data_IF_059260137571
#
_entry.id   IF_059260137571
#
_cell.length_a   1.000
_cell.length_b   1.000
_cell.length_c   1.000
_cell.angle_alpha   90.00
_cell.angle_beta   90.00
_cell.angle_gamma   90.00
#
_symmetry.space_group_name_H-M   'P 1'
#
loop_
_entity.id
_entity.type
_entity.pdbx_description
1 polymer ?
#
# COMPACT_ATOMS: atom_id res chain seq x y z
N UNK A 1 15.90 17.03 -29.34
CA UNK A 1 14.31 16.41 -29.21
C UNK A 1 14.62 16.04 -28.27
N UNK A 2 14.17 16.29 -27.38
CA UNK A 2 13.83 15.77 -26.03
C UNK A 2 12.57 14.63 -25.72
N UNK A 3 13.04 13.08 -25.96
CA UNK A 3 12.05 12.13 -26.31
C UNK A 3 11.54 12.06 -24.91
N UNK A 4 10.25 12.60 -24.75
CA UNK A 4 9.34 12.10 -23.79
C UNK A 4 9.23 11.08 -23.06
N UNK A 5 9.49 9.97 -23.50
CA UNK A 5 9.39 8.50 -23.50
C UNK A 5 10.36 7.90 -22.59
N UNK A 6 11.42 7.88 -21.89
CA UNK A 6 12.69 7.21 -21.54
C UNK A 6 12.87 6.95 -20.04
N UNK A 7 11.01 7.47 -19.35
CA UNK A 7 11.31 7.48 -17.61
C UNK A 7 10.47 6.09 -16.99
N UNK A 8 10.20 5.55 -18.62
CA UNK A 8 9.35 3.43 -18.10
C UNK A 8 10.81 3.12 -17.31
N UNK A 9 10.63 2.38 -16.09
CA UNK A 9 11.91 1.52 -15.27
C UNK A 9 11.61 0.33 -16.50
N UNK A 10 13.10 -0.06 -15.97
CA UNK A 10 12.92 -1.81 -16.57
C UNK A 10 11.43 -2.60 -16.76
N UNK A 11 11.37 -3.14 -17.79
CA UNK A 11 10.03 -4.27 -17.43
C UNK A 11 10.37 -5.52 -16.70
N UNK A 12 9.89 -5.88 -16.06
CA UNK A 12 9.89 -6.99 -14.78
C UNK A 12 9.76 -8.30 -15.74
N UNK A 13 10.64 -8.99 -15.76
CA UNK A 13 10.51 -10.42 -16.73
C UNK A 13 10.71 -11.58 -15.20
N UNK A 14 11.15 -11.34 -13.97
CA UNK A 14 11.44 -12.32 -13.50
C UNK A 14 9.77 -12.96 -12.97
N UNK A 15 10.27 -13.99 -13.37
CA UNK A 15 8.64 -14.98 -12.84
C UNK A 15 8.21 -15.22 -11.42
N UNK A 16 9.67 -15.23 -10.87
CA UNK A 16 9.03 -15.54 -9.50
C UNK A 16 8.79 -14.27 -8.67
N UNK A 17 9.50 -12.78 -9.13
CA UNK A 17 8.65 -11.48 -9.40
C UNK A 17 7.46 -11.21 -9.20
N UNK A 18 6.91 -11.66 -10.58
CA UNK A 18 5.76 -11.39 -11.02
C UNK A 18 4.99 -11.92 -9.94
N UNK A 19 4.98 -13.44 -10.13
CA UNK A 19 4.47 -13.88 -8.78
C UNK A 19 4.13 -13.47 -7.50
N UNK A 20 5.23 -13.02 -6.93
CA UNK A 20 4.91 -12.00 -5.78
C UNK A 20 3.87 -11.38 -5.82
N UNK A 21 3.79 -10.64 -6.29
CA UNK A 21 3.39 -9.13 -7.21
C UNK A 21 1.69 -9.99 -7.36
N UNK A 22 1.83 -10.75 -8.21
CA UNK A 22 0.26 -11.19 -8.32
C UNK A 22 -0.17 -11.89 -7.31
N UNK A 23 0.28 -12.27 -6.30
CA UNK A 23 0.18 -13.02 -4.99
C UNK A 23 -0.67 -11.67 -3.91
N UNK A 24 0.39 -10.88 -4.28
CA UNK A 24 -0.37 -9.71 -3.17
C UNK A 24 -1.25 -8.89 -3.72
N UNK A 25 -1.61 -8.80 -5.12
CA UNK A 25 -2.90 -7.94 -5.88
C UNK A 25 -3.77 -8.92 -5.28
N UNK A 26 -3.86 -10.22 -5.95
CA UNK A 26 -4.73 -11.09 -5.45
C UNK A 26 -5.46 -10.86 -4.03
N UNK A 27 -4.50 -11.07 -3.56
CA UNK A 27 -4.89 -11.09 -1.60
C UNK A 27 -5.80 -9.68 -1.38
N UNK A 28 -5.10 -8.55 -1.64
CA UNK A 28 -5.48 -7.20 -0.86
C UNK A 28 -7.18 -7.43 -2.48
N UNK A 29 -7.36 -7.73 -3.64
CA UNK A 29 -8.32 -7.24 -4.19
C UNK A 29 -9.19 -8.31 -2.96
N UNK A 30 -9.27 -9.21 -3.06
CA UNK A 30 -9.59 -10.58 -2.70
C UNK A 30 -10.48 -9.89 -0.82
N UNK A 31 -9.60 -9.23 -0.81
CA UNK A 31 -10.15 -8.39 0.94
C UNK A 31 -11.45 -6.83 0.53
N UNK A 32 -11.46 -6.57 -0.70
CA UNK A 32 -11.94 -5.63 -1.29
C UNK A 32 -11.21 -4.09 -1.15
N UNK A 33 -9.83 -4.56 -0.89
CA UNK A 33 -9.07 -3.12 -1.27
C UNK A 33 -8.75 -2.59 -2.52
N UNK A 34 -8.81 -1.25 -3.30
CA UNK A 34 -8.52 -1.07 -4.48
C UNK A 34 -6.66 -0.97 -4.71
N UNK A 35 -6.51 -1.77 -5.00
CA UNK A 35 -5.08 -1.55 -5.23
C UNK A 35 -4.57 -0.39 -6.17
N UNK A 36 -3.26 0.08 -5.85
CA UNK A 36 -2.42 1.31 -6.70
C UNK A 36 -1.69 0.84 -7.20
N UNK A 37 -1.52 0.92 -8.91
CA UNK A 37 -0.13 0.95 -9.20
C UNK A 37 0.92 2.23 -9.19
N UNK A 38 2.05 1.80 -8.30
CA UNK A 38 3.03 2.85 -8.00
C UNK A 38 4.24 2.93 -8.97
N UNK A 39 4.56 3.94 -9.23
CA UNK A 39 6.32 3.71 -8.93
C UNK A 39 6.69 5.26 -8.34
N UNK A 40 7.83 4.47 -7.59
CA UNK A 40 8.80 5.64 -6.29
C UNK A 40 7.82 5.96 -5.82
N UNK A 41 6.52 5.44 -5.32
CA UNK A 41 5.70 5.77 -4.40
C UNK A 41 4.38 6.94 -5.32
N UNK A 42 4.83 7.20 -6.42
CA UNK A 42 3.69 8.12 -7.26
C UNK A 42 3.01 7.06 -8.02
N UNK A 43 1.54 7.61 -7.93
CA UNK A 43 0.19 6.53 -8.41
C UNK A 43 0.67 6.71 -9.90
N UNK A 44 0.41 5.59 -10.48
CA UNK A 44 0.63 5.21 -12.02
C UNK A 44 -0.79 4.94 -12.95
N UNK A 45 -1.68 5.24 -12.25
CA UNK A 45 -3.51 4.72 -12.33
C UNK A 45 -4.35 6.04 -12.94
N UNK A 46 -4.58 6.58 -13.77
CA UNK A 46 -5.54 7.58 -13.72
C UNK A 46 -6.88 7.58 -12.84
N UNK A 47 -7.28 8.48 -12.18
CA UNK A 47 -8.63 8.58 -11.37
C UNK A 47 -8.70 7.36 -10.11
N UNK A 48 -7.67 6.85 -9.58
CA UNK A 48 -7.22 6.17 -8.43
C UNK A 48 -7.94 6.41 -7.71
N UNK A 49 -8.35 8.11 -7.14
CA UNK A 49 -9.33 8.49 -6.35
C UNK A 49 -10.44 8.53 -6.07
N UNK A 50 -10.99 7.52 -7.27
CA UNK A 50 -12.56 7.66 -7.73
C UNK A 50 -13.52 5.90 -7.64
N UNK A 51 -13.92 5.66 -7.21
CA UNK A 51 -14.77 4.38 -7.85
C UNK A 51 -14.62 3.72 -8.98
N UNK A 52 -13.38 2.69 -9.52
CA UNK A 52 -13.46 1.78 -10.44
C UNK A 52 -13.19 0.58 -10.48
N UNK A 53 -14.10 -0.22 -11.28
CA UNK A 53 -13.66 -1.66 -11.69
C UNK A 53 -12.46 -1.72 -11.53
N UNK A 54 -11.78 -2.97 -11.22
CA UNK A 54 -10.37 -3.50 -11.16
C UNK A 54 -10.04 -4.67 -11.16
N UNK A 55 -9.44 -5.46 -11.78
CA UNK A 55 -8.88 -7.04 -11.78
C UNK A 55 -7.55 -7.18 -11.50
N UNK A 56 -7.05 -7.81 -10.91
CA UNK A 56 -5.55 -8.33 -10.64
C UNK A 56 -4.40 -7.98 -12.00
N UNK A 57 -4.99 -8.37 -13.29
CA UNK A 57 -4.31 -7.71 -14.42
C UNK A 57 -3.99 -6.25 -14.92
N UNK A 58 -5.16 -5.53 -14.63
CA UNK A 58 -5.16 -4.34 -14.21
C UNK A 58 -3.95 -3.37 -13.99
N UNK A 59 -2.89 -3.91 -12.74
CA UNK A 59 -2.02 -3.90 -12.04
C UNK A 59 -1.01 -4.43 -12.61
N UNK A 60 -1.02 -5.97 -12.87
CA UNK A 60 -0.18 -6.19 -12.85
C UNK A 60 0.47 -6.22 -14.85
N UNK A 61 -0.13 -5.78 -15.17
CA UNK A 61 0.25 -5.30 -16.63
C UNK A 61 1.20 -4.35 -16.17
N UNK A 62 1.17 -2.91 -15.43
CA UNK A 62 1.74 -1.94 -15.17
C UNK A 62 2.74 -2.37 -14.90
N UNK A 63 2.68 -3.03 -14.03
CA UNK A 63 4.35 -4.03 -13.09
C UNK A 63 5.39 -4.46 -14.32
N UNK A 64 4.91 -5.73 -14.89
CA UNK A 64 5.09 -6.40 -15.93
C UNK A 64 6.17 -5.26 -17.09
N UNK A 65 5.28 -3.84 -17.24
CA UNK A 65 5.28 -3.27 -18.50
C UNK A 65 6.66 -2.33 -17.85
N UNK A 66 6.87 -2.28 -16.71
CA UNK A 66 8.15 -1.40 -15.59
C UNK A 66 7.22 0.30 -15.45
N UNK A 67 5.77 0.38 -15.74
CA UNK A 67 5.30 1.38 -15.37
C UNK A 67 5.07 1.71 -14.36
N UNK A 68 5.23 0.62 -13.14
CA UNK A 68 5.20 0.46 -11.99
C UNK A 68 5.70 0.09 -11.54
N UNK A 69 6.35 -0.14 -10.07
CA UNK A 69 7.20 -1.15 -9.51
C UNK A 69 6.98 -1.51 -8.18
N UNK A 70 5.70 -0.82 -7.76
CA UNK A 70 5.27 -1.06 -6.60
C UNK A 70 3.89 -0.66 -6.09
N UNK A 71 3.28 -1.53 -4.89
CA UNK A 71 1.72 -1.64 -5.41
C UNK A 71 1.27 -0.66 -3.70
N UNK A 72 0.61 0.56 -3.79
CA UNK A 72 -0.43 0.51 -2.71
C UNK A 72 -1.49 0.50 -2.55
N UNK A 73 -2.31 1.06 -1.61
CA UNK A 73 -4.01 0.19 -1.34
C UNK A 73 -4.62 1.94 -1.01
N UNK A 74 -5.92 2.27 -1.40
CA UNK A 74 -6.16 2.95 -1.35
C UNK A 74 -7.34 2.71 0.38
N UNK A 75 -6.68 3.99 1.15
CA UNK A 75 -7.55 3.84 2.51
C UNK A 75 -9.27 4.24 2.64
N UNK A 76 -9.49 4.44 1.88
CA UNK A 76 -10.86 5.23 1.62
C UNK A 76 -12.37 4.39 2.65
N UNK A 77 -12.01 3.20 2.71
CA UNK A 77 -13.03 2.40 3.75
C UNK A 77 -12.02 2.20 4.73
N UNK A 78 -10.91 2.21 4.62
CA UNK A 78 -9.63 1.97 6.25
C UNK A 78 -8.89 2.96 6.95
N UNK A 79 -9.06 3.24 8.07
CA UNK A 79 -7.73 3.69 8.71
C UNK A 79 -6.57 2.94 8.99
N UNK A 80 -5.00 3.39 8.81
CA UNK A 80 -3.99 2.74 8.87
C UNK A 80 -3.19 3.70 10.16
N UNK A 81 -3.05 2.34 10.38
CA UNK A 81 -1.53 3.57 11.88
C UNK A 81 -0.33 3.12 11.18
N UNK A 82 0.55 3.71 10.85
CA UNK A 82 1.29 3.48 10.23
C UNK A 82 2.97 4.07 11.50
N UNK A 83 3.73 2.87 11.96
CA UNK A 83 4.20 2.75 12.64
C UNK A 83 6.19 2.83 12.62
N UNK A 84 6.43 3.79 12.37
CA UNK A 84 7.41 3.92 11.84
C UNK A 84 8.84 3.89 12.68
N UNK A 85 9.82 3.13 12.66
CA UNK A 85 11.04 3.01 13.24
C UNK A 85 12.30 3.31 12.62
N UNK A 86 12.08 4.49 10.79
CA UNK A 86 13.50 5.24 10.24
C UNK A 86 13.48 5.94 11.79
N UNK A 87 15.06 6.93 11.60
CA UNK A 87 15.64 7.93 11.92
C UNK A 87 15.73 8.01 13.71
N UNK A 88 15.32 6.89 13.86
CA UNK A 88 15.97 6.82 15.84
C UNK A 88 14.29 7.09 15.93
N UNK A 89 13.73 6.68 15.17
CA UNK A 89 12.30 6.71 15.66
C UNK A 89 11.91 5.26 16.25
N UNK A 90 11.00 5.31 17.49
CA UNK A 90 10.64 4.14 18.96
C UNK A 90 9.43 3.95 18.12
N UNK A 91 8.52 3.67 17.02
CA UNK A 91 7.14 3.67 16.78
C UNK A 91 6.86 2.10 17.80
N UNK A 92 7.57 1.31 17.22
CA UNK A 92 7.25 -0.35 18.00
C UNK A 92 7.01 0.29 19.47
N UNK A 93 7.84 1.14 20.30
CA UNK A 93 7.24 0.81 21.71
C UNK A 93 5.96 2.15 22.08
N UNK A 94 6.05 2.73 21.19
CA UNK A 94 5.11 3.60 21.37
C UNK A 94 4.18 3.06 21.01
N UNK A 95 3.64 2.48 20.09
CA UNK A 95 2.62 1.80 19.90
C UNK A 95 1.81 0.63 21.16
N UNK A 96 2.72 -0.09 21.57
CA UNK A 96 2.68 -0.92 22.77
C UNK A 96 2.18 -0.51 23.93
N UNK A 97 2.57 1.05 24.12
CA UNK A 97 2.19 1.77 25.23
C UNK A 97 0.92 2.53 24.54
N UNK A 98 0.41 2.70 23.86
CA UNK A 98 -0.70 3.34 23.52
C UNK A 98 -1.77 1.92 23.22
N UNK A 99 -1.64 0.84 22.94
CA UNK A 99 -2.11 -0.36 23.40
C UNK A 99 -2.77 -0.88 24.71
N UNK A 100 -1.58 -0.49 25.26
CA UNK A 100 -1.96 -0.74 27.29
C UNK A 100 -2.61 1.10 27.37
N UNK A 101 -2.42 1.69 27.07
CA UNK A 101 -2.92 2.97 27.37
C UNK A 101 -4.52 2.98 27.07
N UNK A 102 -5.06 2.51 26.13
CA UNK A 102 -6.62 2.39 25.74
C UNK A 102 -6.87 0.90 25.62
N UNK A 103 -6.22 0.20 26.52
CA UNK A 103 -6.62 -1.71 26.36
C UNK A 103 -7.19 -2.02 25.14
N UNK A 104 -6.29 -1.77 24.16
CA UNK A 104 -7.14 -2.45 23.22
C UNK A 104 -5.87 -3.47 22.02
N UNK A 105 -6.65 -4.50 21.47
CA UNK A 105 -5.59 -5.21 21.24
C UNK A 105 -5.32 -5.15 19.53
N UNK A 106 -4.13 -4.23 19.24
CA UNK A 106 -3.85 -3.76 18.17
C UNK A 106 -3.19 -5.00 17.54
N UNK A 107 -2.85 -6.15 17.80
CA UNK A 107 -2.21 -7.00 17.05
C UNK A 107 -3.13 -7.73 16.29
N UNK A 108 -4.47 -8.22 16.32
CA UNK A 108 -5.75 -8.48 16.30
C UNK A 108 -6.18 -7.99 14.80
N UNK A 109 -5.20 -7.25 14.40
CA UNK A 109 -6.02 -7.17 12.93
C UNK A 109 -4.94 -7.24 11.56
N UNK A 110 -5.81 -6.69 10.33
CA UNK A 110 -4.50 -7.14 9.21
C UNK A 110 -3.74 -5.84 9.33
N UNK A 111 -2.22 -6.68 9.37
CA UNK A 111 -0.70 -6.10 9.81
C UNK A 111 -0.03 -6.08 8.42
N UNK A 112 0.62 -5.28 8.03
CA UNK A 112 1.97 -5.23 6.97
C UNK A 112 3.14 -4.80 7.80
N UNK A 113 4.15 -5.39 7.47
CA UNK A 113 5.51 -5.16 7.62
C UNK A 113 6.12 -3.82 6.40
N UNK A 114 7.05 -2.84 6.71
CA UNK A 114 7.50 -2.48 6.35
C UNK A 114 8.88 -2.29 6.24
N UNK A 115 9.71 -2.72 4.99
CA UNK A 115 11.32 -2.89 4.81
C UNK A 115 11.87 -2.26 6.07
N UNK A 116 11.92 -0.49 6.55
CA UNK A 116 12.65 -0.65 7.58
C UNK A 116 12.34 -1.19 9.03
N UNK A 117 11.27 -2.09 8.97
CA UNK A 117 11.05 -2.85 10.54
C UNK A 117 9.76 -2.21 10.55
N UNK A 118 8.92 -1.03 10.36
CA UNK A 118 7.95 -0.50 10.99
C UNK A 118 6.79 -1.80 10.83
N UNK A 119 5.77 -0.51 10.92
CA UNK A 119 4.47 -1.90 10.76
C UNK A 119 3.00 -1.11 10.26
N UNK A 120 2.15 -1.50 9.24
CA UNK A 120 1.10 -0.69 8.92
C UNK A 120 -0.30 -1.67 9.53
N UNK A 121 -0.58 -1.04 10.31
CA UNK A 121 -1.56 -1.94 10.94
C UNK A 121 -3.46 -1.33 9.91
N UNK A 122 -4.00 -1.35 10.08
CA UNK A 122 -5.31 -1.75 9.22
C UNK A 122 -6.76 -1.93 9.72
N UNK A 123 -7.42 -0.81 9.62
CA UNK A 123 -8.93 -1.11 10.29
C UNK A 123 -9.72 -0.47 9.87
N UNK A 124 -11.14 -1.09 9.88
CA UNK A 124 -12.39 -0.50 9.28
C UNK A 124 -12.94 0.81 9.63
N UNK A 125 -12.76 1.76 8.92
CA UNK A 125 -12.87 3.21 9.28
C UNK A 125 -14.54 3.21 9.82
N UNK A 126 -14.73 3.66 10.91
CA UNK A 126 -16.26 4.20 11.27
C UNK A 126 -16.89 4.72 9.74
N UNK A 127 -18.48 5.24 9.62
CA UNK A 127 -19.07 5.23 8.69
C UNK A 127 -18.71 7.50 8.91
N UNK A 128 -18.92 7.77 10.35
CA UNK A 128 -19.26 8.83 10.69
C UNK A 128 -17.62 9.73 10.90
N UNK A 129 -16.41 8.65 10.38
CA UNK A 129 -15.26 9.58 10.92
C UNK A 129 -14.53 9.16 9.06
N UNK A 130 -14.24 10.74 9.08
CA UNK A 130 -13.48 11.19 7.86
C UNK A 130 -11.76 10.93 8.10
N UNK A 131 -11.33 10.22 6.82
CA UNK A 131 -9.73 10.33 7.19
C UNK A 131 -8.84 12.19 7.02
N UNK A 132 -9.17 12.33 7.86
CA UNK A 132 -8.48 13.48 8.25
C UNK A 132 -6.85 14.07 7.71
N UNK A 133 -6.30 13.07 7.55
CA UNK A 133 -4.91 12.87 7.00
C UNK A 133 -4.82 12.81 5.59
N UNK A 134 -3.36 13.62 5.31
CA UNK A 134 -3.39 13.53 3.58
C UNK A 134 -2.98 12.10 3.00
N UNK A 135 -2.69 11.23 3.38
CA UNK A 135 -2.43 10.15 3.02
C UNK A 135 -3.34 9.08 2.67
N UNK A 136 -3.76 9.08 1.48
CA UNK A 136 -4.98 8.62 0.97
C UNK A 136 -4.43 6.99 0.21
N UNK A 137 -3.57 6.52 0.82
CA UNK A 137 -3.14 5.89 -0.04
C UNK A 137 -1.94 5.26 0.87
N UNK A 138 -1.36 3.83 1.13
CA UNK A 138 -0.48 3.00 1.65
C UNK A 138 0.57 2.27 0.70
N UNK A 139 1.68 2.79 0.88
CA UNK A 139 2.81 2.11 -0.14
C UNK A 139 2.87 0.47 0.20
N UNK A 140 2.73 -0.44 -0.06
CA UNK A 140 2.97 -2.05 0.33
C UNK A 140 4.04 -2.70 0.45
N UNK A 141 5.12 -3.06 1.04
CA UNK A 141 5.94 -4.39 0.47
C UNK A 141 5.41 -5.28 -0.09
N UNK A 142 6.24 -5.73 -1.22
CA UNK A 142 6.23 -7.15 -1.93
C UNK A 142 7.72 -7.26 -1.89
#
# INVERSE_FOLDING_TARGET
MHNKFTNYGKPVTDDTKIKNFKEKIDFYISKGFFVIPCKDKIPQLAGWQKEQDQTTDDVLDLIKSGKANQIGIRTDKYFVIDVDVKNNKNGLESIKQLSKDLNLDIDNTLTAETRSGGKHYFFVKPEDVTNQNLLNKIILQV
#
